data_IF_560882518155
#
_entry.id   IF_560882518155
#
_cell.length_a   1.000
_cell.length_b   1.000
_cell.length_c   1.000
_cell.angle_alpha   90.00
_cell.angle_beta   90.00
_cell.angle_gamma   90.00
#
_symmetry.space_group_name_H-M   'P 1'
#
loop_
_entity.id
_entity.type
_entity.pdbx_description
1 polymer ?
#
# COMPACT_ATOMS: atom_id res chain seq x y z
N UNK A 1 61.32 -13.98 11.15
CA UNK A 1 60.57 -12.52 10.27
C UNK A 1 59.10 -12.73 10.23
N UNK A 2 58.67 -12.47 11.48
CA UNK A 2 57.01 -12.67 11.53
C UNK A 2 56.17 -11.41 11.10
N UNK A 3 55.28 -12.06 10.37
CA UNK A 3 54.40 -11.04 9.63
C UNK A 3 53.23 -11.33 9.94
N UNK A 4 52.71 -10.17 10.80
CA UNK A 4 51.31 -10.78 11.16
C UNK A 4 50.28 -10.01 10.43
N UNK A 5 49.42 -11.24 10.36
CA UNK A 5 48.39 -11.08 9.64
C UNK A 5 46.90 -9.96 10.37
N UNK A 6 46.81 -8.62 9.89
CA UNK A 6 45.94 -7.88 10.40
C UNK A 6 44.06 -8.28 9.80
N UNK A 7 43.55 -9.05 10.66
CA UNK A 7 42.25 -9.43 10.19
C UNK A 7 41.00 -8.14 10.13
N UNK A 8 41.12 -7.09 8.86
CA UNK A 8 39.82 -6.03 8.76
C UNK A 8 38.26 -6.84 9.33
N UNK A 9 38.52 -6.55 10.58
CA UNK A 9 36.63 -6.74 11.15
C UNK A 9 36.09 -5.95 10.33
N UNK A 10 35.27 -5.96 9.42
CA UNK A 10 34.27 -4.76 8.50
C UNK A 10 33.39 -4.68 10.17
N UNK A 11 33.28 -3.73 9.99
CA UNK A 11 31.83 -3.16 11.63
C UNK A 11 30.90 -2.67 9.96
N UNK A 12 29.78 -3.68 10.08
CA UNK A 12 28.90 -3.27 9.52
C UNK A 12 27.79 -2.78 9.92
N UNK A 13 28.21 -1.12 9.81
CA UNK A 13 27.10 -0.06 10.01
C UNK A 13 25.94 0.15 9.23
N UNK A 14 25.12 -0.63 10.65
CA UNK A 14 23.75 -0.43 10.46
C UNK A 14 23.38 0.90 10.21
N UNK A 15 23.14 1.77 9.03
CA UNK A 15 22.25 2.62 8.99
C UNK A 15 20.94 2.58 9.42
N UNK A 16 20.31 3.03 10.34
CA UNK A 16 19.07 2.89 11.03
C UNK A 16 18.92 4.32 10.12
N UNK A 17 17.83 4.23 8.87
CA UNK A 17 17.30 5.13 8.51
C UNK A 17 16.06 5.87 9.01
N UNK A 18 16.85 6.84 9.76
CA UNK A 18 16.02 7.63 10.57
C UNK A 18 15.07 8.48 9.30
N UNK A 19 14.42 7.64 9.07
CA UNK A 19 12.68 8.04 8.53
C UNK A 19 12.12 9.65 8.64
N UNK A 20 12.30 11.16 8.59
CA UNK A 20 11.65 12.07 8.59
C UNK A 20 10.17 11.14 8.89
N UNK A 21 9.56 11.91 9.87
CA UNK A 21 8.31 11.66 10.40
C UNK A 21 7.48 12.12 9.60
N UNK A 22 7.04 11.70 8.38
CA UNK A 22 5.87 11.98 7.36
C UNK A 22 4.81 12.45 8.46
N UNK A 23 4.34 13.49 8.18
CA UNK A 23 2.88 13.76 9.12
C UNK A 23 1.81 12.65 9.25
N UNK A 24 2.32 11.98 10.02
CA UNK A 24 0.91 10.73 10.19
C UNK A 24 -0.31 11.33 11.02
N UNK A 25 -1.26 11.41 9.79
CA UNK A 25 -2.26 12.88 10.50
C UNK A 25 -3.56 11.88 10.62
N UNK A 26 -4.73 12.42 11.40
CA UNK A 26 -6.13 11.74 11.84
C UNK A 26 -6.43 11.92 9.89
N UNK A 27 -7.62 11.52 9.69
CA UNK A 27 -8.76 11.70 8.47
C UNK A 27 -9.23 12.93 8.91
N UNK A 28 -9.26 13.85 7.73
CA UNK A 28 -10.07 15.15 8.17
C UNK A 28 -11.42 15.14 7.61
N UNK A 29 -12.75 16.15 7.87
CA UNK A 29 -13.56 16.04 7.71
C UNK A 29 -14.50 15.45 6.22
N UNK A 30 -13.67 16.28 5.29
CA UNK A 30 -14.04 15.65 4.03
C UNK A 30 -13.84 14.13 3.76
N UNK A 31 -12.72 13.90 4.10
CA UNK A 31 -12.12 12.24 3.94
C UNK A 31 -13.21 11.54 4.84
N UNK A 32 -13.82 11.65 5.46
CA UNK A 32 -14.57 11.06 6.56
C UNK A 32 -16.49 11.34 5.98
N UNK A 33 -16.58 12.06 5.24
CA UNK A 33 -17.52 12.29 4.76
C UNK A 33 -17.57 11.16 3.60
N UNK A 34 -16.54 11.65 3.02
CA UNK A 34 -16.45 10.59 1.93
C UNK A 34 -16.68 9.23 1.69
N UNK A 35 -16.19 8.62 3.04
CA UNK A 35 -15.72 7.15 3.56
C UNK A 35 -17.28 7.03 4.08
N UNK A 36 -18.15 7.72 4.63
CA UNK A 36 -19.44 7.47 4.68
C UNK A 36 -20.57 7.50 4.40
N UNK A 37 -20.13 8.43 3.49
CA UNK A 37 -21.49 8.56 2.49
C UNK A 37 -21.36 7.42 1.19
N UNK A 38 -20.19 6.90 1.41
CA UNK A 38 -19.97 6.06 -0.07
C UNK A 38 -20.88 4.52 0.55
N UNK A 39 -21.85 3.73 -0.08
CA UNK A 39 -22.74 3.30 0.07
C UNK A 39 -21.98 1.76 -0.28
N UNK A 40 -22.29 1.19 -1.36
CA UNK A 40 -21.14 -0.35 -1.30
C UNK A 40 -19.83 -0.23 -2.01
N UNK A 41 -19.12 0.64 -2.90
CA UNK A 41 -18.28 1.08 -3.72
C UNK A 41 -17.92 2.33 -3.60
N UNK A 42 -17.00 2.77 -3.71
CA UNK A 42 -16.18 4.25 -3.97
C UNK A 42 -16.23 4.18 -5.71
N UNK A 43 -16.31 5.86 -5.78
CA UNK A 43 -15.77 5.87 -7.06
C UNK A 43 -14.34 5.78 -7.40
N UNK A 44 -13.94 5.23 -8.79
CA UNK A 44 -12.64 5.42 -8.95
C UNK A 44 -12.66 6.41 -9.88
N UNK A 45 -11.17 7.14 -9.37
CA UNK A 45 -11.01 8.41 -9.91
C UNK A 45 -10.27 8.42 -11.45
N UNK A 46 -10.08 8.94 -12.13
CA UNK A 46 -9.38 8.85 -13.60
C UNK A 46 -9.06 9.79 -13.92
N UNK A 47 -7.98 10.09 -14.66
CA UNK A 47 -6.81 10.79 -15.17
C UNK A 47 -7.74 11.84 -16.02
N UNK A 48 -8.73 11.06 -17.08
CA UNK A 48 -9.79 11.96 -17.53
C UNK A 48 -10.12 13.11 -17.55
N UNK A 49 -10.76 13.26 -15.79
CA UNK A 49 -11.17 14.65 -15.37
C UNK A 49 -9.78 15.03 -14.75
N UNK A 50 -9.88 16.62 -14.86
CA UNK A 50 -8.50 17.26 -14.51
C UNK A 50 -8.54 17.19 -13.18
N UNK A 51 -10.08 17.35 -12.52
CA UNK A 51 -9.67 17.36 -10.72
C UNK A 51 -9.21 16.00 -10.25
N UNK A 52 -9.52 14.81 -10.68
CA UNK A 52 -8.97 13.33 -10.23
C UNK A 52 -8.17 13.41 -10.43
N UNK A 53 -6.92 13.87 -11.83
CA UNK A 53 -5.76 13.85 -12.26
C UNK A 53 -4.94 14.81 -10.87
N UNK A 54 -4.91 15.52 -10.60
CA UNK A 54 -4.96 16.25 -9.53
C UNK A 54 -4.72 15.74 -7.96
N UNK A 55 -5.67 14.78 -7.54
CA UNK A 55 -5.56 13.68 -6.56
C UNK A 55 -5.14 12.87 -7.00
N UNK A 56 -5.11 11.95 -7.89
CA UNK A 56 -3.93 11.30 -8.19
C UNK A 56 -2.33 11.25 -8.37
N UNK A 57 -2.50 12.55 -9.15
CA UNK A 57 -0.94 12.94 -8.44
C UNK A 57 -0.08 13.63 -7.25
N UNK A 58 -1.10 13.39 -6.38
CA UNK A 58 -0.43 14.17 -5.11
C UNK A 58 -0.04 13.02 -4.23
N UNK A 59 1.01 13.38 -3.56
CA UNK A 59 1.84 12.05 -2.44
C UNK A 59 0.77 11.85 -1.51
N UNK A 60 0.10 10.74 -1.24
CA UNK A 60 0.06 10.55 -0.05
C UNK A 60 1.07 10.49 1.59
N UNK A 61 -0.35 10.86 2.36
CA UNK A 61 0.72 10.87 3.81
C UNK A 61 0.30 9.37 4.32
N UNK A 62 0.80 9.10 6.08
CA UNK A 62 1.05 7.94 6.73
C UNK A 62 -0.41 8.44 7.45
N UNK A 63 -1.42 7.65 8.05
CA UNK A 63 -2.68 7.92 8.50
C UNK A 63 -2.14 7.85 10.32
N UNK A 64 -2.47 8.45 11.51
CA UNK A 64 -2.31 7.99 12.53
C UNK A 64 -2.64 6.81 13.42
N UNK A 65 -2.37 6.67 14.54
CA UNK A 65 -2.79 5.52 15.18
C UNK A 65 -4.34 5.75 15.68
N UNK A 66 -4.71 6.65 15.43
CA UNK A 66 -5.74 7.14 16.22
C UNK A 66 -6.63 6.83 15.09
N UNK A 67 -6.42 7.15 13.67
CA UNK A 67 -7.23 6.92 12.54
C UNK A 67 -7.13 5.90 11.96
N UNK A 68 -6.08 4.88 12.13
CA UNK A 68 -6.30 3.51 12.39
C UNK A 68 -6.73 2.23 12.83
N UNK A 69 -7.22 3.39 14.10
CA UNK A 69 -8.43 2.33 15.31
C UNK A 69 -9.82 3.07 14.94
N UNK A 70 -9.76 3.96 14.24
CA UNK A 70 -11.13 3.93 13.75
C UNK A 70 -12.63 3.68 12.99
N UNK A 71 -13.49 3.66 13.13
CA UNK A 71 -14.71 2.75 12.28
C UNK A 71 -14.62 3.56 10.57
N UNK A 72 -13.87 4.88 10.58
CA UNK A 72 -13.67 5.26 9.74
C UNK A 72 -12.70 4.59 8.28
N UNK A 73 -11.65 3.76 9.49
CA UNK A 73 -10.61 2.94 8.91
C UNK A 73 -11.54 1.64 8.07
N UNK A 74 -11.76 1.45 9.15
CA UNK A 74 -12.60 -0.35 8.85
C UNK A 74 -13.69 0.22 8.02
N UNK A 75 -14.24 0.96 7.90
CA UNK A 75 -15.29 1.35 6.54
C UNK A 75 -14.42 1.49 5.01
N UNK A 76 -13.62 2.21 5.44
CA UNK A 76 -12.66 2.34 4.52
C UNK A 76 -11.99 1.21 3.44
N UNK A 77 -11.41 0.46 4.77
CA UNK A 77 -10.67 -0.80 3.93
C UNK A 77 -11.84 -2.28 3.25
N UNK A 78 -13.28 -1.83 3.94
CA UNK A 78 -14.31 -2.82 3.14
C UNK A 78 -14.46 -2.35 2.10
N UNK A 79 -14.96 -0.72 1.94
CA UNK A 79 -15.03 -0.31 1.14
C UNK A 79 -13.96 -0.15 -0.32
N UNK A 80 -12.79 0.00 -0.30
CA UNK A 80 -11.32 -0.14 -0.82
C UNK A 80 -11.37 -2.11 -1.75
N UNK A 81 -11.73 -2.96 -0.89
CA UNK A 81 -11.64 -4.51 -1.12
C UNK A 81 -13.25 -4.21 -2.11
N UNK A 82 -14.21 -3.49 -2.12
CA UNK A 82 -15.43 -3.58 -2.68
C UNK A 82 -15.42 -3.24 -3.80
N UNK A 83 -14.64 -2.08 -4.28
CA UNK A 83 -15.05 -1.46 -5.15
C UNK A 83 -13.63 -2.17 -6.34
N UNK A 84 -12.75 -2.82 -5.63
CA UNK A 84 -11.64 -3.34 -6.61
C UNK A 84 -12.53 -5.03 -7.11
N UNK A 85 -12.98 -5.53 -6.28
CA UNK A 85 -13.95 -6.67 -6.78
C UNK A 85 -15.02 -6.65 -7.50
N UNK A 86 -15.65 -5.16 -7.27
CA UNK A 86 -16.88 -5.33 -8.01
C UNK A 86 -16.99 -5.82 -9.55
N UNK A 87 -17.92 -6.07 -9.93
CA UNK A 87 -17.89 -6.63 -11.62
C UNK A 87 -17.17 -5.49 -12.22
N UNK A 88 -17.85 -4.52 -12.55
CA UNK A 88 -17.69 -3.17 -13.30
C UNK A 88 -16.10 -2.53 -13.13
N UNK A 89 -15.43 -3.32 -12.27
CA UNK A 89 -13.89 -2.49 -12.23
C UNK A 89 -12.61 -3.80 -12.17
N UNK A 90 -13.28 -5.53 -12.01
CA UNK A 90 -12.32 -6.48 -12.05
C UNK A 90 -10.60 -6.36 -11.91
N UNK A 91 -10.76 -5.69 -10.72
CA UNK A 91 -9.10 -5.17 -10.40
C UNK A 91 -8.85 -6.58 -9.54
N UNK A 92 -6.82 -6.27 -9.71
CA UNK A 92 -6.33 -6.88 -8.50
C UNK A 92 -5.75 -6.27 -7.42
N UNK A 93 -5.31 -4.93 -7.43
CA UNK A 93 -5.26 -3.95 -6.48
C UNK A 93 -6.13 -2.58 -6.84
N UNK A 94 -5.67 -1.56 -5.51
CA UNK A 94 -6.28 -0.51 -5.50
C UNK A 94 -5.71 0.60 -4.39
N UNK A 95 -5.34 1.86 -4.73
CA UNK A 95 -4.55 2.81 -3.81
C UNK A 95 -5.45 3.84 -3.20
N UNK A 96 -4.89 4.11 -2.02
CA UNK A 96 -6.13 5.54 -1.29
C UNK A 96 -6.54 6.79 -2.50
N UNK A 97 -5.31 7.02 -3.42
CA UNK A 97 -5.48 8.31 -4.22
C UNK A 97 -6.72 7.62 -5.19
N UNK A 98 -6.66 7.06 -5.86
CA UNK A 98 -7.64 6.15 -6.42
C UNK A 98 -9.35 6.01 -6.50
N UNK A 99 -9.50 6.11 -4.97
CA UNK A 99 -10.79 6.40 -4.62
C UNK A 99 -10.62 8.05 -3.72
N UNK A 100 -9.82 9.05 -4.17
CA UNK A 100 -10.18 10.04 -3.94
C UNK A 100 -9.76 10.71 -2.18
N UNK A 101 -8.56 9.50 -1.52
CA UNK A 101 -8.04 9.35 -0.12
C UNK A 101 -6.52 9.77 -0.68
N UNK A 102 -6.01 10.98 -0.38
CA UNK A 102 -4.32 11.15 -0.33
C UNK A 102 -3.65 10.20 0.70
N UNK A 103 -4.27 9.19 0.82
CA UNK A 103 -3.71 8.53 2.43
C UNK A 103 -2.94 7.03 1.87
N UNK A 104 -1.75 6.77 2.70
CA UNK A 104 -0.94 5.26 2.62
C UNK A 104 -1.66 4.40 2.80
N UNK A 105 -2.92 3.84 1.70
CA UNK A 105 -3.15 2.53 1.90
C UNK A 105 -3.76 1.94 0.97
N UNK A 106 -3.50 0.83 0.54
CA UNK A 106 -3.70 -0.16 -0.21
C UNK A 106 -4.37 -1.45 0.20
N UNK A 107 -5.38 -2.10 -1.21
CA UNK A 107 -5.72 -3.47 -1.14
C UNK A 107 -5.22 -4.09 -2.17
N UNK A 108 -4.62 -5.11 -1.97
CA UNK A 108 -4.19 -5.97 -3.24
C UNK A 108 -4.52 -7.49 -3.14
N UNK A 109 -4.54 -8.09 -4.30
CA UNK A 109 -4.95 -9.75 -4.04
C UNK A 109 -3.66 -10.33 -4.23
N UNK A 110 -3.41 -11.39 -3.40
CA UNK A 110 -2.40 -11.84 -2.46
C UNK A 110 -2.14 -13.12 -3.33
N UNK A 111 -1.97 -13.43 -5.20
CA UNK A 111 -1.46 -14.35 -5.50
C UNK A 111 -0.27 -15.44 -4.91
N UNK A 112 0.31 -15.03 -4.44
CA UNK A 112 1.61 -15.54 -3.40
C UNK A 112 0.88 -16.43 -2.04
N UNK A 113 -0.18 -15.75 -1.94
CA UNK A 113 -0.98 -16.70 -0.74
C UNK A 113 -1.78 -18.00 -1.05
N UNK A 114 -2.08 -18.99 -0.35
CA UNK A 114 -2.97 -20.05 -0.79
C UNK A 114 -4.30 -19.57 -1.06
N UNK A 115 -5.59 -19.91 -1.93
CA UNK A 115 -6.56 -19.37 -2.52
C UNK A 115 -7.99 -19.83 -1.23
N UNK A 116 -8.60 -19.44 -1.16
CA UNK A 116 -9.45 -18.80 0.52
C UNK A 116 -11.00 -19.78 -0.44
N UNK A 117 -11.53 -19.83 -0.06
CA UNK A 117 -13.08 -20.62 -0.58
C UNK A 117 -13.68 -19.01 -0.75
N UNK A 118 -13.96 -18.41 -1.46
CA UNK A 118 -15.28 -17.01 -1.63
C UNK A 118 -16.02 -17.47 -2.37
N UNK A 119 -17.45 -17.69 -2.50
CA UNK A 119 -18.90 -17.54 -2.63
C UNK A 119 -18.56 -19.43 -3.46
N UNK A 120 -17.85 -20.04 -2.99
CA UNK A 120 -17.76 -21.54 -3.07
C UNK A 120 -17.01 -21.78 -4.08
N UNK A 121 -16.28 -21.12 -5.02
CA UNK A 121 -14.97 -20.76 -5.83
C UNK A 121 -13.65 -20.82 -5.00
N UNK A 122 -12.05 -21.17 -5.17
CA UNK A 122 -11.58 -20.82 -4.74
C UNK A 122 -10.71 -19.49 -4.88
N UNK A 123 -10.30 -18.75 -4.55
CA UNK A 123 -10.36 -17.16 -5.29
C UNK A 123 -8.77 -17.02 -3.78
N UNK A 124 -8.00 -15.97 -4.39
CA UNK A 124 -7.05 -15.73 -3.67
C UNK A 124 -7.64 -14.41 -2.75
N UNK A 125 -6.60 -14.47 -2.10
CA UNK A 125 -7.33 -13.19 -0.74
C UNK A 125 -6.69 -11.95 -1.08
N UNK A 126 -7.80 -10.89 -0.81
CA UNK A 126 -7.47 -9.83 -0.74
C UNK A 126 -6.94 -9.25 0.69
N UNK A 127 -6.03 -8.47 0.62
CA UNK A 127 -5.39 -7.89 2.00
C UNK A 127 -5.29 -6.26 2.20
N UNK A 128 -5.52 -5.71 2.90
CA UNK A 128 -5.31 -4.08 3.47
C UNK A 128 -4.40 -3.89 3.46
N UNK A 129 -3.36 -2.77 3.52
CA UNK A 129 -2.00 -2.67 3.86
C UNK A 129 -2.42 -0.78 4.13
N UNK A 130 -1.76 -0.43 5.39
CA UNK A 130 -2.10 0.82 6.16
C UNK A 130 -0.47 1.05 5.99
N UNK A 131 0.12 2.52 5.89
CA UNK A 131 0.99 2.67 5.87
C UNK A 131 2.33 2.37 5.33
N UNK A 132 1.86 1.60 4.19
CA UNK A 132 2.75 0.52 3.67
C UNK A 132 3.91 1.70 2.97
N UNK A 133 4.99 0.68 2.99
CA UNK A 133 6.56 1.35 1.97
C UNK A 133 6.73 -0.06 1.57
N UNK A 134 7.95 0.16 0.47
CA UNK A 134 8.73 -0.38 -0.05
C UNK A 134 9.65 0.01 0.06
N UNK A 135 10.37 -1.34 0.91
CA UNK A 135 11.87 -0.84 1.66
C UNK A 135 13.45 -1.30 1.32
N UNK A 136 12.65 -2.31 0.20
CA UNK A 136 14.20 -3.13 -0.67
C UNK A 136 13.58 -3.52 -2.13
N UNK A 137 14.21 -3.42 -2.70
CA UNK A 137 13.69 -3.80 -4.10
C UNK A 137 14.87 -5.21 -4.73
N UNK A 138 14.41 -6.08 -5.11
CA UNK A 138 15.94 -7.00 -6.38
C UNK A 138 16.42 -6.33 -7.74
N UNK A 139 17.77 -6.56 -7.52
CA UNK A 139 18.06 -6.20 -8.84
C UNK A 139 17.02 -6.97 -9.78
N UNK A 140 16.97 -8.51 -10.15
CA UNK A 140 16.14 -8.30 -10.84
C UNK A 140 15.07 -8.27 -11.49
N UNK A 141 14.76 -7.97 -12.49
CA UNK A 141 13.66 -7.08 -13.12
C UNK A 141 13.14 -8.02 -14.39
N UNK A 142 11.40 -7.59 -14.62
CA UNK A 142 11.38 -8.56 -15.94
C UNK A 142 10.28 -7.09 -16.57
N UNK A 143 9.96 -7.03 -18.12
CA UNK A 143 8.99 -6.66 -18.38
C UNK A 143 7.70 -7.45 -18.19
N UNK A 144 6.15 -6.55 -17.72
CA UNK A 144 4.73 -6.98 -18.24
C UNK A 144 3.79 -6.35 -18.30
N UNK A 145 3.01 -6.87 -18.69
CA UNK A 145 1.86 -5.87 -18.96
C UNK A 145 1.17 -5.41 -17.64
N UNK A 146 0.58 -4.13 -17.66
CA UNK A 146 -0.12 -3.41 -16.38
C UNK A 146 -1.01 -2.43 -17.47
N UNK A 147 -2.19 -2.85 -16.41
CA UNK A 147 -3.38 -1.67 -16.91
C UNK A 147 -3.98 -0.80 -15.20
N UNK A 148 -4.59 0.26 -15.87
CA UNK A 148 -5.27 1.00 -14.27
C UNK A 148 -6.14 1.07 -14.13
N UNK A 149 -7.20 0.94 -13.52
CA UNK A 149 -8.38 1.65 -13.56
C UNK A 149 -8.75 3.13 -13.33
N UNK A 150 -7.18 3.70 -13.35
CA UNK A 150 -7.25 5.38 -13.30
C UNK A 150 -6.50 5.71 -14.56
N UNK A 151 -6.44 4.73 -15.22
CA UNK A 151 -5.92 4.68 -16.22
C UNK A 151 -6.82 3.86 -17.84
N UNK A 152 -8.13 4.27 -17.92
CA UNK A 152 -9.12 3.30 -18.81
C UNK A 152 -8.06 3.55 -19.98
N UNK A 153 -8.55 1.77 -20.82
CA UNK A 153 -8.79 1.34 -22.04
C UNK A 153 -7.00 1.73 -22.67
N UNK A 154 -6.20 1.29 -21.38
CA UNK A 154 -4.70 1.61 -21.80
C UNK A 154 -4.15 0.55 -21.10
N UNK A 155 -2.90 -0.23 -21.75
CA UNK A 155 -1.89 -0.94 -21.56
C UNK A 155 -0.60 -1.08 -21.63
N UNK A 156 0.31 -1.52 -21.38
CA UNK A 156 1.68 -1.08 -21.64
C UNK A 156 2.70 -1.98 -20.93
N UNK A 157 3.61 -2.92 -21.23
CA UNK A 157 5.04 -3.25 -20.39
C UNK A 157 5.56 -2.18 -19.84
N UNK A 158 5.59 -2.52 -18.29
CA UNK A 158 6.41 -2.30 -17.24
C UNK A 158 7.59 -2.96 -17.33
N UNK A 159 8.72 -2.38 -16.55
CA UNK A 159 9.73 -2.95 -15.79
C UNK A 159 9.43 -2.92 -14.20
N UNK A 160 9.77 -4.21 -13.73
CA UNK A 160 8.97 -3.86 -12.49
C UNK A 160 10.35 -5.14 -11.61
N UNK A 161 10.76 -4.29 -10.56
CA UNK A 161 11.53 -5.60 -9.68
C UNK A 161 10.82 -7.02 -9.74
N UNK A 162 11.23 -8.07 -9.41
CA UNK A 162 10.70 -9.52 -8.88
C UNK A 162 10.40 -9.68 -7.80
N UNK A 163 11.06 -9.04 -7.04
CA UNK A 163 10.71 -9.02 -5.40
C UNK A 163 11.01 -7.97 -4.72
N UNK A 164 10.06 -7.37 -4.21
CA UNK A 164 10.15 -6.36 -2.80
C UNK A 164 9.94 -6.63 -1.56
N UNK A 165 10.81 -5.83 -0.69
CA UNK A 165 9.90 -6.03 0.96
C UNK A 165 9.80 -4.51 1.21
N UNK A 166 8.59 -5.19 1.92
CA UNK A 166 7.45 -4.21 1.94
C UNK A 166 7.50 -3.75 3.40
N UNK A 167 6.79 -3.17 4.03
CA UNK A 167 6.29 -2.81 5.57
C UNK A 167 5.60 -1.84 5.60
N UNK A 168 5.26 -2.15 6.56
CA UNK A 168 3.33 -1.38 6.93
C UNK A 168 2.77 -1.74 8.55
N UNK A 169 1.89 -0.55 8.90
CA UNK A 169 1.93 -0.96 9.96
C UNK A 169 0.71 -2.03 10.28
N UNK A 170 1.10 -2.98 11.29
CA UNK A 170 0.73 -4.29 11.71
C UNK A 170 -0.31 -3.93 13.36
N UNK A 171 -1.71 -3.84 12.24
CA UNK A 171 -2.87 -3.71 12.48
C UNK A 171 -3.33 -4.79 13.69
N UNK A 172 -2.79 -5.75 13.56
CA UNK A 172 -3.23 -6.98 14.68
C UNK A 172 -2.53 -6.79 16.08
N UNK A 173 -1.15 -6.25 15.66
CA UNK A 173 -0.37 -5.80 17.39
C UNK A 173 -0.68 -4.29 17.91
N UNK A 174 -1.33 -3.40 16.93
CA UNK A 174 -2.03 -2.07 17.12
C UNK A 174 -3.61 -1.82 17.82
N UNK A 175 -4.23 -3.27 17.54
CA UNK A 175 -5.01 -3.52 18.26
C UNK A 175 -5.02 -3.87 19.53
N UNK A 176 -4.30 -5.07 19.77
CA UNK A 176 -3.64 -5.49 20.65
C UNK A 176 -3.09 -4.55 21.95
N UNK A 177 -2.48 -3.60 21.39
CA UNK A 177 -2.40 -2.38 21.88
C UNK A 177 -3.32 -1.38 22.53
N UNK A 178 -3.91 -1.23 21.76
CA UNK A 178 -5.45 -0.62 22.12
C UNK A 178 -5.90 -1.16 23.54
N UNK A 179 -6.16 -2.28 22.90
CA UNK A 179 -6.83 -3.06 24.06
C UNK A 179 -6.78 -3.17 25.08
N UNK A 180 -4.57 -2.90 25.26
CA UNK A 180 -3.99 -3.08 26.69
C UNK A 180 -4.30 -1.98 27.86
N UNK A 181 -3.84 -0.64 26.93
CA UNK A 181 -3.12 0.49 26.95
C UNK A 181 -5.15 1.89 26.68
N UNK A 182 -5.90 1.02 26.20
CA UNK A 182 -6.89 1.93 25.86
C UNK A 182 -6.36 3.44 24.83
N UNK A 183 -6.99 4.56 24.51
CA UNK A 183 -6.61 5.32 24.02
C UNK A 183 -5.21 5.78 24.35
N UNK A 184 -3.81 5.37 25.20
CA UNK A 184 -2.73 5.83 24.98
C UNK A 184 -2.11 5.01 24.07
N UNK A 185 -2.90 4.23 23.46
CA UNK A 185 -2.20 3.38 22.42
C UNK A 185 -1.34 4.10 21.42
N UNK A 186 -2.28 5.61 21.40
CA UNK A 186 -1.54 6.09 20.33
C UNK A 186 -0.39 7.08 20.43
N UNK A 187 0.13 6.84 21.62
CA UNK A 187 1.12 7.76 22.10
C UNK A 187 2.53 7.23 21.64
N UNK A 188 2.40 5.22 21.38
CA UNK A 188 3.90 4.78 20.80
C UNK A 188 3.98 4.45 19.57
N UNK A 189 4.98 4.29 19.01
CA UNK A 189 5.41 4.53 17.69
C UNK A 189 4.10 3.10 17.02
N UNK A 190 3.97 3.58 15.60
CA UNK A 190 3.23 2.98 15.27
C UNK A 190 3.88 1.05 15.07
N UNK A 191 3.64 -0.01 15.49
CA UNK A 191 3.87 -0.81 15.29
C UNK A 191 4.18 -1.67 14.00
N UNK A 192 5.24 -1.69 13.34
CA UNK A 192 5.19 -2.14 12.06
C UNK A 192 5.84 -3.76 11.50
N UNK A 193 5.05 -4.01 10.36
CA UNK A 193 6.15 -5.63 10.11
C UNK A 193 6.30 -5.46 8.48
N UNK A 194 6.80 -6.38 8.18
CA UNK A 194 7.94 -6.58 6.90
C UNK A 194 7.58 -7.99 6.04
N UNK A 195 7.19 -7.85 4.53
CA UNK A 195 6.75 -8.90 3.95
C UNK A 195 7.57 -8.75 3.13
N UNK A 196 7.91 -9.73 2.58
CA UNK A 196 8.34 -10.16 1.04
C UNK A 196 7.76 -10.74 -0.24
N UNK A 197 7.83 -10.06 -0.90
CA UNK A 197 6.61 -10.59 -1.65
C UNK A 197 7.56 -10.48 -3.16
N UNK A 198 6.96 -11.39 -4.00
CA UNK A 198 7.92 -11.64 -5.10
C UNK A 198 6.90 -11.95 -6.46
N UNK A 199 7.10 -12.38 -7.72
CA UNK A 199 6.54 -12.20 -8.87
C UNK A 199 5.41 -11.69 -8.94
N UNK A 200 3.90 -11.84 -9.39
CA UNK A 200 3.02 -11.33 -9.99
C UNK A 200 2.47 -10.28 -8.79
N UNK A 201 2.74 -10.40 -7.73
CA UNK A 201 2.13 -9.72 -6.28
C UNK A 201 3.07 -8.77 -6.16
N UNK A 202 4.28 -8.96 -6.18
CA UNK A 202 5.43 -7.92 -6.54
C UNK A 202 5.03 -6.70 -7.44
N UNK A 203 4.58 -7.32 -8.65
CA UNK A 203 4.60 -6.24 -9.44
C UNK A 203 3.08 -5.37 -9.15
N UNK A 204 2.30 -5.92 -8.49
CA UNK A 204 0.27 -4.90 -8.33
C UNK A 204 1.59 -4.16 -7.18
N UNK A 205 2.14 -5.16 -5.92
CA UNK A 205 2.09 -3.75 -4.65
C UNK A 205 3.58 -2.66 -5.43
N UNK A 206 4.07 -2.93 -6.21
CA UNK A 206 4.69 -1.63 -6.77
C UNK A 206 3.90 -0.49 -7.21
N UNK A 207 2.94 -1.40 -8.16
CA UNK A 207 1.68 -0.31 -9.13
C UNK A 207 1.18 0.24 -8.13
N UNK A 208 0.74 -0.17 -6.69
CA UNK A 208 -0.34 0.11 -6.01
C UNK A 208 0.41 1.61 -5.07
N UNK A 209 1.86 1.02 -4.69
CA UNK A 209 2.63 2.22 -3.94
C UNK A 209 3.06 3.31 -4.84
N UNK A 210 3.25 3.28 -5.99
CA UNK A 210 3.01 4.25 -6.97
C UNK A 210 2.17 5.29 -7.18
N UNK A 211 1.12 5.13 -7.06
CA UNK A 211 -0.18 5.32 -6.13
C UNK A 211 0.27 6.65 -4.98
N UNK A 212 0.40 5.70 -4.19
CA UNK A 212 0.82 6.98 -3.26
C UNK A 212 2.17 7.83 -3.49
N UNK A 213 2.47 7.42 -4.30
CA UNK A 213 3.72 9.03 -4.96
C UNK A 213 3.11 9.68 -5.74
N UNK A 214 2.39 9.06 -6.10
CA UNK A 214 1.64 10.44 -7.39
C UNK A 214 1.91 9.68 -8.39
N UNK A 215 2.24 8.92 -9.06
CA UNK A 215 3.08 8.08 -10.04
C UNK A 215 1.72 7.10 -10.83
N UNK A 216 1.79 7.20 -11.98
CA UNK A 216 0.89 6.31 -13.04
C UNK A 216 2.01 5.42 -14.00
N UNK A 217 1.65 4.04 -13.54
CA UNK A 217 2.18 3.11 -14.75
C UNK A 217 3.02 4.08 -15.98
N UNK A 218 2.40 5.03 -16.98
CA UNK A 218 2.15 5.48 -17.69
C UNK A 218 3.75 6.72 -17.51
N UNK A 219 3.86 6.56 -16.62
CA UNK A 219 4.84 7.36 -16.25
C UNK A 219 6.68 6.18 -16.34
N UNK A 220 6.33 5.62 -16.14
CA UNK A 220 7.27 4.47 -16.66
C UNK A 220 7.87 3.47 -17.94
N UNK A 221 6.98 4.58 -18.48
CA UNK A 221 7.15 3.94 -20.06
C UNK A 221 9.09 4.35 -20.58
N UNK A 222 9.14 3.86 -20.97
CA UNK A 222 10.53 4.06 -21.61
C UNK A 222 10.46 4.19 -23.18
#
# INVERSE_FOLDING_TARGET
>A
MNIRNLGATAFLLFLFSCRPAGCCGDFTEAERTLIRESDSIMRVLTIENAADNMVLRAKSSDLSGKALLSSDYERLAELMVATVTHPSQDGVGIAGPQVGLNRRVVAVQRFDKEPVLCDGKPDHPFEVYPNIHIICMSDSQAYGPEGCLSVPDRSADVLRSQRVVIEYTDMSRLKHLERKYGKGACNYPLPTIRDTVSGFTAVIFQHEIDHLEGILYIDRLQ
#
